data_IF_918773193479
#
_entry.id   IF_918773193479
#
_cell.length_a   1.000
_cell.length_b   1.000
_cell.length_c   1.000
_cell.angle_alpha   90.00
_cell.angle_beta   90.00
_cell.angle_gamma   90.00
#
_symmetry.space_group_name_H-M   'P 1'
#
loop_
_entity.id
_entity.type
_entity.pdbx_description
1 polymer ?
#
# COMPACT_ATOMS: atom_id res chain seq x y z
N UNK A 1 5.58 -12.41 10.93
CA UNK A 1 6.05 -11.80 9.88
C UNK A 1 6.17 -10.64 9.77
N UNK A 2 5.11 -9.38 10.22
CA UNK A 2 5.00 -7.87 10.48
C UNK A 2 6.31 -7.64 11.56
N UNK A 3 6.90 -8.33 12.43
CA UNK A 3 7.77 -7.56 13.07
C UNK A 3 8.99 -8.35 12.00
N UNK A 4 9.20 -8.71 11.76
CA UNK A 4 10.72 -9.03 10.30
C UNK A 4 10.38 -7.69 9.17
N UNK A 5 9.05 -7.76 8.78
CA UNK A 5 9.08 -6.98 7.54
C UNK A 5 7.34 -6.36 7.57
N UNK A 6 7.39 -5.54 7.48
CA UNK A 6 5.66 -5.33 7.57
C UNK A 6 4.68 -5.78 6.82
N UNK A 7 4.84 -5.46 5.44
CA UNK A 7 4.30 -6.27 4.42
C UNK A 7 4.43 -7.61 4.17
N UNK A 8 5.37 -8.22 4.86
CA UNK A 8 4.92 -9.54 4.68
C UNK A 8 3.89 -10.30 5.46
N UNK A 9 3.15 -9.29 6.40
CA UNK A 9 2.23 -10.39 6.88
C UNK A 9 1.25 -10.49 5.92
N UNK A 10 1.05 -9.54 4.72
CA UNK A 10 -0.06 -10.11 4.28
C UNK A 10 0.20 -10.84 3.15
N UNK A 11 1.22 -11.78 2.85
CA UNK A 11 1.66 -12.82 2.31
C UNK A 11 1.40 -13.88 2.98
N UNK A 12 0.27 -13.86 4.19
CA UNK A 12 -0.04 -15.27 5.32
C UNK A 12 -1.55 -15.61 4.41
N UNK A 13 -2.38 -15.13 3.01
CA UNK A 13 -3.69 -15.58 3.02
C UNK A 13 -3.38 -15.18 1.24
N UNK A 14 -3.99 -16.19 0.42
CA UNK A 14 -4.12 -15.94 -0.89
C UNK A 14 -5.16 -14.79 -1.27
N UNK A 15 -5.38 -14.78 -2.78
CA UNK A 15 -6.39 -13.26 -3.10
C UNK A 15 -6.03 -11.82 -2.28
N UNK A 16 -7.18 -10.77 -2.06
CA UNK A 16 -6.99 -9.91 -1.69
C UNK A 16 -6.87 -10.00 -0.01
N UNK A 17 -5.86 -8.79 0.48
CA UNK A 17 -5.56 -9.19 1.62
C UNK A 17 -5.41 -7.51 2.20
N UNK A 18 -6.09 -7.61 3.58
CA UNK A 18 -5.65 -6.06 4.24
C UNK A 18 -5.05 -6.25 5.29
N UNK A 19 -3.82 -5.52 5.41
CA UNK A 19 -3.20 -4.93 6.75
C UNK A 19 -4.19 -3.63 7.77
N UNK A 20 -4.60 -4.60 8.93
CA UNK A 20 -5.23 -3.11 9.57
C UNK A 20 -4.15 -2.44 10.47
N UNK A 21 -4.01 -1.32 10.65
CA UNK A 21 -3.14 -0.78 11.09
C UNK A 21 -3.08 -1.12 12.78
N UNK A 22 -3.94 -1.58 13.33
CA UNK A 22 -4.60 -1.50 14.67
C UNK A 22 -4.24 0.05 15.71
N UNK A 23 -4.68 -0.29 16.78
CA UNK A 23 -4.88 0.71 17.64
C UNK A 23 -4.30 0.83 19.19
N UNK A 24 -3.76 -0.53 19.67
CA UNK A 24 -3.56 -1.01 20.22
C UNK A 24 -1.80 -0.83 20.10
N UNK A 25 -1.25 -0.22 21.73
CA UNK A 25 0.25 0.52 21.69
C UNK A 25 0.96 -1.02 21.56
N UNK A 26 0.62 -2.25 21.75
CA UNK A 26 1.50 -3.76 22.01
C UNK A 26 1.60 -4.15 20.44
N UNK A 27 0.62 -4.04 19.63
CA UNK A 27 0.81 -4.12 18.31
C UNK A 27 -0.14 -4.90 18.15
N UNK A 28 -0.96 -5.21 19.20
CA UNK A 28 -1.59 -6.89 19.30
C UNK A 28 -3.04 -6.74 17.99
N UNK A 29 -3.76 -6.24 17.49
CA UNK A 29 -4.30 -5.42 16.78
C UNK A 29 -3.98 -5.17 15.19
N UNK A 30 -2.88 -4.66 15.02
CA UNK A 30 -2.16 -4.62 13.60
C UNK A 30 -1.83 -5.64 13.13
N UNK A 31 -2.55 -6.70 12.14
CA UNK A 31 -3.06 -7.97 11.81
C UNK A 31 -3.50 -8.16 10.24
N UNK A 32 -2.78 -8.96 9.90
CA UNK A 32 -3.47 -9.16 8.28
C UNK A 32 -5.08 -9.87 8.52
N UNK A 33 -5.75 -9.31 7.47
CA UNK A 33 -7.22 -10.42 7.13
C UNK A 33 -7.43 -10.22 5.71
N UNK A 34 -7.87 -11.43 5.25
CA UNK A 34 -8.10 -11.57 4.00
C UNK A 34 -9.76 -11.07 3.39
N UNK A 35 -9.86 -10.09 2.67
CA UNK A 35 -10.89 -9.54 2.35
C UNK A 35 -11.72 -10.65 1.23
N UNK A 36 -10.81 -11.58 0.37
CA UNK A 36 -11.64 -12.17 -0.86
C UNK A 36 -10.26 -13.26 -1.06
N UNK A 37 -11.06 -14.39 -1.25
CA UNK A 37 -9.87 -15.78 -1.44
C UNK A 37 -9.15 -15.38 -3.01
N UNK A 38 -8.04 -16.43 -3.57
CA UNK A 38 -7.88 -16.03 -5.12
C UNK A 38 -8.81 -16.64 -6.11
N UNK A 39 -9.76 -17.28 -5.80
CA UNK A 39 -11.38 -17.82 -7.03
C UNK A 39 -12.06 -16.70 -6.91
N UNK A 40 -12.06 -15.29 -5.68
CA UNK A 40 -13.19 -14.41 -5.82
C UNK A 40 -12.95 -13.30 -7.25
N UNK A 41 -11.92 -13.60 -7.90
CA UNK A 41 -11.52 -12.72 -8.99
C UNK A 41 -10.76 -13.09 -9.94
N UNK A 42 -10.62 -14.43 -10.43
CA UNK A 42 -9.76 -15.03 -11.76
C UNK A 42 -9.45 -14.87 -12.81
N UNK A 43 -10.51 -13.50 -13.23
CA UNK A 43 -10.11 -12.66 -14.20
C UNK A 43 -9.45 -11.98 -14.34
N UNK A 44 -8.37 -12.04 -12.93
CA UNK A 44 -7.18 -10.45 -12.82
C UNK A 44 -6.41 -11.47 -13.32
N UNK A 45 -5.41 -10.96 -14.29
CA UNK A 45 -4.12 -10.99 -14.86
C UNK A 45 -2.83 -10.00 -14.27
N UNK A 46 -1.72 -10.09 -13.35
CA UNK A 46 -1.24 -9.51 -13.16
C UNK A 46 0.41 -9.50 -13.83
N UNK A 47 0.37 -8.84 -14.81
CA UNK A 47 1.72 -8.14 -15.45
C UNK A 47 2.85 -7.21 -15.07
N UNK A 48 3.88 -7.90 -14.78
CA UNK A 48 5.46 -7.08 -13.68
C UNK A 48 6.07 -6.64 -15.10
N UNK A 49 6.49 -5.74 -15.33
CA UNK A 49 7.60 -4.95 -16.42
C UNK A 49 8.47 -4.93 -15.62
N UNK A 50 9.70 -5.00 -16.12
CA UNK A 50 10.97 -5.26 -15.10
C UNK A 50 12.02 -4.17 -15.74
N UNK A 51 11.71 -3.21 -15.63
CA UNK A 51 12.45 -1.91 -15.90
C UNK A 51 13.75 -1.25 -16.25
N UNK A 52 14.65 -1.91 -14.59
CA UNK A 52 15.52 -1.51 -14.28
C UNK A 52 16.59 -3.04 -13.04
N UNK A 53 17.22 -3.06 -13.61
CA UNK A 53 18.15 -4.36 -12.57
C UNK A 53 19.17 -3.76 -11.81
N UNK A 54 19.15 -2.25 -11.53
CA UNK A 54 19.86 -1.42 -10.72
C UNK A 54 19.55 -1.56 -9.43
N UNK A 55 20.35 -1.38 -8.33
CA UNK A 55 19.73 -1.01 -6.93
C UNK A 55 18.99 0.34 -6.56
N UNK A 56 17.83 0.31 -5.69
CA UNK A 56 17.55 0.98 -5.25
C UNK A 56 18.45 2.00 -4.63
N UNK A 57 18.52 3.12 -5.11
CA UNK A 57 19.38 4.73 -3.93
C UNK A 57 18.71 4.43 -2.85
N UNK A 58 17.59 4.60 -2.47
CA UNK A 58 16.97 4.56 -1.01
C UNK A 58 15.96 3.47 -1.12
N UNK A 59 16.24 2.62 0.22
CA UNK A 59 15.95 1.95 0.61
C UNK A 59 14.34 1.85 1.14
N UNK A 60 12.81 1.02 1.00
CA UNK A 60 11.82 1.11 1.70
C UNK A 60 12.04 1.43 3.05
N UNK A 61 13.11 0.85 3.71
CA UNK A 61 12.91 1.56 5.28
C UNK A 61 13.13 2.76 5.87
N UNK A 62 14.44 3.20 4.99
CA UNK A 62 14.98 4.56 5.01
C UNK A 62 14.14 5.88 4.72
N UNK A 63 13.79 5.23 3.35
CA UNK A 63 12.73 6.49 2.63
C UNK A 63 11.15 6.69 3.15
N UNK A 64 10.75 5.52 3.55
CA UNK A 64 9.26 5.61 5.00
C UNK A 64 9.33 6.64 5.76
N UNK A 65 10.63 6.27 6.36
CA UNK A 65 10.80 7.07 7.92
C UNK A 65 11.23 8.31 7.60
N UNK A 66 11.88 8.68 6.61
CA UNK A 66 12.68 10.18 5.88
C UNK A 66 11.08 10.77 5.50
N UNK A 67 10.48 10.07 4.86
CA UNK A 67 8.61 11.16 4.34
C UNK A 67 8.34 11.03 5.61
N UNK A 68 7.90 10.33 6.86
CA UNK A 68 7.49 10.73 7.85
C UNK A 68 8.06 12.00 8.84
N UNK A 69 8.77 11.63 8.73
CA UNK A 69 9.76 13.45 9.21
C UNK A 69 9.67 14.64 8.37
N UNK A 70 9.58 14.62 6.85
CA UNK A 70 9.64 15.47 6.40
C UNK A 70 8.65 16.06 5.31
N UNK A 71 8.05 15.08 4.75
CA UNK A 71 6.89 15.31 4.08
C UNK A 71 5.24 15.84 4.62
N UNK A 72 5.05 16.88 4.35
CA UNK A 72 3.82 17.98 4.86
C UNK A 72 3.03 16.87 4.17
N UNK A 73 2.95 16.54 2.86
CA UNK A 73 1.76 15.49 2.47
C UNK A 73 1.09 14.36 3.30
N UNK A 74 1.91 13.46 3.60
CA UNK A 74 2.03 12.06 4.26
C UNK A 74 1.09 12.29 5.48
N UNK A 75 0.90 13.23 6.02
CA UNK A 75 0.14 13.29 7.15
C UNK A 75 -1.50 13.79 6.89
N UNK A 76 -1.51 14.45 6.22
CA UNK A 76 -3.03 14.20 5.37
C UNK A 76 -3.47 13.04 4.36
N UNK A 77 -2.08 12.45 3.90
CA UNK A 77 -2.74 11.08 2.82
C UNK A 77 -2.87 10.33 4.02
N UNK A 78 -2.68 9.92 4.90
CA UNK A 78 -2.96 8.91 6.24
C UNK A 78 -4.15 9.57 6.75
N UNK A 79 -4.14 10.57 7.19
CA UNK A 79 -5.64 10.26 8.23
C UNK A 79 -6.81 10.80 7.39
N UNK A 80 -6.82 11.55 5.97
CA UNK A 80 -7.83 11.92 5.18
C UNK A 80 -8.45 11.21 3.90
N UNK A 81 -7.08 10.08 3.25
CA UNK A 81 -7.00 10.25 2.14
C UNK A 81 -7.18 8.55 2.09
N UNK A 82 -6.04 7.82 2.96
CA UNK A 82 -6.09 6.42 3.42
C UNK A 82 -7.24 5.84 3.39
N UNK A 83 -8.13 6.46 5.11
CA UNK A 83 -9.19 5.17 5.33
C UNK A 83 -10.36 5.32 4.43
N UNK A 84 -10.18 6.42 3.98
CA UNK A 84 -11.19 6.58 2.52
C UNK A 84 -11.28 5.85 1.64
N UNK A 85 -10.05 5.83 0.81
CA UNK A 85 -9.69 5.00 0.02
C UNK A 85 -9.64 3.37 0.06
N UNK A 86 -9.77 2.91 1.68
CA UNK A 86 -9.32 1.59 1.84
C UNK A 86 -10.98 0.94 1.77
N UNK A 87 -12.26 1.92 2.16
CA UNK A 87 -13.42 1.55 1.84
C UNK A 87 -13.85 1.63 0.76
N UNK A 88 -13.58 2.29 0.04
CA UNK A 88 -13.98 2.27 -1.38
C UNK A 88 -12.88 0.83 -2.36
N UNK A 89 -12.00 0.51 -1.95
CA UNK A 89 -11.08 -0.24 -2.73
C UNK A 89 -11.83 -1.65 -1.85
N UNK A 90 -12.10 -1.84 -0.72
CA UNK A 90 -13.00 -2.82 -0.22
C UNK A 90 -14.26 -3.19 -0.88
N UNK A 91 -15.15 -2.14 -1.65
CA UNK A 91 -16.07 -2.59 -2.07
C UNK A 91 -16.17 -2.87 -3.41
N UNK A 92 -15.15 -1.89 -4.45
CA UNK A 92 -14.67 -2.04 -5.28
C UNK A 92 -14.04 -3.94 -5.75
N UNK A 93 -13.24 -4.35 -4.47
CA UNK A 93 -12.83 -6.10 -4.56
C UNK A 93 -14.16 -6.77 -4.43
N UNK A 94 -15.35 -6.44 -3.31
CA UNK A 94 -16.42 -7.17 -3.61
C UNK A 94 -16.97 -7.55 -4.21
N UNK A 95 -17.40 -6.18 -5.09
CA UNK A 95 -18.14 -5.91 -6.22
C UNK A 95 -17.51 -6.73 -8.06
N UNK A 96 -16.29 -6.66 -7.91
CA UNK A 96 -15.39 -6.83 -8.90
C UNK A 96 -15.45 -5.78 -9.94
N UNK A 97 -15.71 -4.51 -9.34
CA UNK A 97 -15.81 -3.13 -10.30
C UNK A 97 -14.55 -2.65 -10.55
N UNK A 98 -13.44 -3.31 -11.49
CA UNK A 98 -12.36 -3.12 -11.90
C UNK A 98 -11.98 -1.50 -12.05
N UNK A 99 -13.16 -1.04 -13.03
CA UNK A 99 -13.11 0.23 -13.04
C UNK A 99 -12.67 1.43 -11.94
N UNK A 100 -13.26 1.10 -10.71
CA UNK A 100 -12.97 1.65 -9.53
C UNK A 100 -11.50 1.22 -9.20
N UNK A 101 -11.35 -0.22 -9.11
CA UNK A 101 -10.56 -0.51 -8.57
C UNK A 101 -8.99 -0.08 -9.24
N UNK A 102 -9.04 0.03 -10.48
CA UNK A 102 -8.08 0.48 -11.59
C UNK A 102 -7.75 2.12 -11.27
N UNK A 103 -9.04 2.58 -11.06
CA UNK A 103 -8.45 4.52 -10.71
C UNK A 103 -7.91 4.16 -9.15
N UNK A 104 -8.72 3.69 -8.43
CA UNK A 104 -8.01 3.79 -6.87
C UNK A 104 -6.36 3.28 -7.26
N UNK A 105 -5.99 2.37 -7.63
CA UNK A 105 -5.15 1.75 -7.63
C UNK A 105 -3.91 2.75 -8.23
N UNK A 106 -4.16 2.83 -9.22
CA UNK A 106 -3.40 4.44 -10.01
C UNK A 106 -3.33 5.79 -9.42
N UNK A 107 -4.47 5.76 -9.04
CA UNK A 107 -4.01 7.17 -7.73
C UNK A 107 -3.45 6.96 -6.17
N UNK A 108 -3.46 5.59 -5.55
CA UNK A 108 -2.71 5.39 -4.72
C UNK A 108 -1.41 4.88 -4.83
N UNK A 109 -0.68 4.85 -6.13
CA UNK A 109 0.42 4.49 -6.70
C UNK A 109 1.27 6.38 -6.99
N UNK A 110 0.37 7.07 -7.60
CA UNK A 110 0.86 8.50 -7.86
C UNK A 110 1.23 9.71 -6.91
N UNK A 111 0.09 9.06 -5.57
CA UNK A 111 0.10 9.87 -4.56
C UNK A 111 1.42 9.30 -3.64
N UNK A 112 1.63 7.95 -3.63
CA UNK A 112 2.91 7.56 -2.82
C UNK A 112 4.19 7.94 -3.12
N UNK A 113 4.01 8.28 -4.53
CA UNK A 113 5.40 8.63 -5.27
C UNK A 113 5.22 10.03 -5.07
N UNK A 114 4.32 10.80 -4.88
CA UNK A 114 3.90 12.00 -4.79
C UNK A 114 4.59 12.46 -3.11
N UNK A 115 4.25 11.78 -2.56
CA UNK A 115 4.92 11.27 -1.27
C UNK A 115 6.71 11.62 -0.91
N UNK A 116 6.81 10.19 -2.21
CA UNK A 116 8.27 10.53 -2.19
C UNK A 116 9.04 11.48 -2.67
N UNK A 117 8.40 12.46 -3.49
CA UNK A 117 8.79 13.68 -3.78
C UNK A 117 8.83 14.80 -2.82
N UNK A 118 7.78 15.02 -2.19
CA UNK A 118 7.78 15.81 -1.12
C UNK A 118 8.61 15.51 -0.17
N UNK A 119 8.85 14.37 0.20
CA UNK A 119 10.28 14.14 1.28
C UNK A 119 11.60 14.91 0.70
N UNK A 120 12.12 15.29 2.38
CA UNK A 120 13.41 16.24 1.66
C UNK A 120 14.50 15.32 2.78
N UNK A 121 15.92 14.91 1.94
CA UNK A 121 15.59 15.15 0.59
C UNK A 121 14.59 14.11 -0.73
N UNK A 122 14.16 14.70 -1.82
CA UNK A 122 13.40 14.15 -2.39
C UNK A 122 13.80 12.65 -2.98
N UNK A 123 12.86 11.62 -3.17
CA UNK A 123 12.96 10.33 -3.10
C UNK A 123 12.04 10.08 -4.58
N UNK A 124 13.60 9.37 -5.91
CA UNK A 124 13.03 8.92 -7.13
C UNK A 124 12.65 7.94 -7.21
N UNK A 125 11.99 7.04 -7.25
CA UNK A 125 11.61 5.40 -7.74
C UNK A 125 10.95 5.37 -9.22
N UNK A 126 10.23 6.04 -9.58
CA UNK A 126 9.59 5.92 -10.81
C UNK A 126 11.10 6.69 -12.08
#
# INVERSE_FOLDING_TARGET
>A
ARQGSGSACRSLFGGFVKWKMGSKEDGSDSVAVQLADEKHWDDLVIIIAVVSSRQKETSSTSGMRESVETSLLLQHRAKEVVPKRILAMEEAIKNRDFASFTKLSCADSNQFHAVCLDTSPPIFYM
#
